data_IF_485454873064
#
_entry.id   IF_485454873064
#
_cell.length_a   1.000
_cell.length_b   1.000
_cell.length_c   1.000
_cell.angle_alpha   90.00
_cell.angle_beta   90.00
_cell.angle_gamma   90.00
#
_symmetry.space_group_name_H-M   'P 1'
#
loop_
_entity.id
_entity.type
_entity.pdbx_description
1 polymer ?
#
# COMPACT_ATOMS: atom_id res chain seq x y z
N UNK A 1 -5.81 6.77 19.78
CA UNK A 1 -6.39 6.47 18.81
C UNK A 1 -7.22 7.28 18.08
N UNK A 2 -8.25 7.48 18.07
CA UNK A 2 -9.60 7.89 17.21
C UNK A 2 -8.74 9.35 16.84
N UNK A 3 -8.62 10.82 17.82
CA UNK A 3 -7.92 12.02 17.52
C UNK A 3 -6.29 12.35 16.47
N UNK A 4 -5.43 11.01 16.87
CA UNK A 4 -4.21 10.44 16.02
C UNK A 4 -4.69 10.12 14.76
N UNK A 5 -5.14 9.03 15.19
CA UNK A 5 -6.03 8.14 13.27
C UNK A 5 -6.13 9.44 12.54
N UNK A 6 -7.54 9.77 12.98
CA UNK A 6 -8.21 11.24 12.14
C UNK A 6 -6.90 12.55 11.49
N UNK A 7 -6.41 12.95 12.30
CA UNK A 7 -4.81 13.48 11.63
C UNK A 7 -4.02 12.93 11.24
N UNK A 8 -3.93 11.81 11.42
CA UNK A 8 -2.56 10.41 10.57
C UNK A 8 -3.57 10.72 8.97
N UNK A 9 -4.90 10.25 8.71
CA UNK A 9 -5.59 9.80 7.92
C UNK A 9 -5.58 11.38 6.86
N UNK A 10 -5.80 12.71 7.77
CA UNK A 10 -5.69 13.66 6.74
C UNK A 10 -4.66 13.99 6.12
N UNK A 11 -3.25 13.79 6.98
CA UNK A 11 -2.24 14.14 6.61
C UNK A 11 -1.77 13.06 5.49
N UNK A 12 -2.00 12.14 5.61
CA UNK A 12 -1.59 10.97 4.48
C UNK A 12 -1.80 11.18 3.37
N UNK A 13 -2.99 12.29 3.45
CA UNK A 13 -3.51 12.26 1.64
C UNK A 13 -3.08 12.86 0.71
N UNK A 14 -1.72 13.93 1.17
CA UNK A 14 -0.97 14.48 0.34
C UNK A 14 0.12 14.27 1.15
N UNK A 15 0.62 13.39 1.18
CA UNK A 15 2.61 12.68 1.48
C UNK A 15 2.99 12.17 0.21
N UNK A 16 2.14 11.60 -0.68
CA UNK A 16 2.53 11.17 -1.73
C UNK A 16 2.84 12.59 -3.13
N UNK A 17 2.04 13.41 -3.10
CA UNK A 17 1.77 14.56 -4.02
C UNK A 17 3.50 14.98 -3.44
N UNK A 18 3.18 15.46 -2.09
CA UNK A 18 4.37 16.53 -1.67
C UNK A 18 5.75 15.18 -1.93
N UNK A 19 5.71 14.46 -1.90
CA UNK A 19 6.92 13.04 -2.26
C UNK A 19 7.49 13.84 -3.88
N UNK A 20 6.43 13.64 -4.83
CA UNK A 20 6.42 14.21 -6.28
C UNK A 20 7.01 15.04 -6.51
N UNK A 21 6.37 16.06 -5.70
CA UNK A 21 7.16 17.75 -5.64
C UNK A 21 8.27 17.88 -5.93
N UNK A 22 8.96 17.26 -3.97
CA UNK A 22 9.81 17.35 -3.75
C UNK A 22 10.84 16.83 -4.74
N UNK A 23 10.92 15.31 -5.12
CA UNK A 23 11.94 14.72 -5.87
C UNK A 23 11.87 15.31 -7.29
N UNK A 24 11.21 15.97 -7.88
CA UNK A 24 10.86 16.58 -9.12
C UNK A 24 11.48 17.78 -9.15
N UNK A 25 11.58 18.23 -8.10
CA UNK A 25 12.11 19.50 -7.64
C UNK A 25 13.92 19.35 -8.00
N UNK A 26 14.16 18.41 -7.21
CA UNK A 26 15.22 17.66 -7.38
C UNK A 26 16.19 17.11 -8.45
N UNK A 27 15.29 17.11 -9.51
CA UNK A 27 15.58 16.87 -10.58
C UNK A 27 15.60 15.18 -10.99
N UNK A 28 14.92 14.50 -9.98
CA UNK A 28 14.93 13.36 -10.01
C UNK A 28 13.84 12.71 -11.13
N UNK A 29 14.33 11.94 -11.67
CA UNK A 29 12.81 11.03 -12.37
C UNK A 29 12.11 10.52 -11.41
N UNK A 30 11.01 11.00 -11.61
CA UNK A 30 9.41 10.29 -10.91
C UNK A 30 8.71 9.06 -12.19
N UNK A 31 8.98 8.12 -11.65
CA UNK A 31 7.67 7.87 -13.03
C UNK A 31 6.70 6.97 -11.65
N UNK A 32 4.99 6.68 -12.12
CA UNK A 32 4.39 6.24 -11.36
C UNK A 32 3.66 5.02 -12.02
N UNK A 33 3.09 3.84 -11.13
CA UNK A 33 2.48 2.56 -11.22
C UNK A 33 1.16 2.89 -12.00
N UNK A 34 0.93 2.40 -13.47
CA UNK A 34 -0.25 1.98 -13.87
C UNK A 34 -0.99 0.98 -13.07
N UNK A 35 -2.23 0.65 -13.20
CA UNK A 35 -3.15 -0.12 -12.64
C UNK A 35 -2.53 -1.61 -13.13
N UNK A 36 -2.05 -1.98 -14.36
CA UNK A 36 -1.68 -2.97 -14.93
C UNK A 36 -0.39 -3.79 -14.04
N UNK A 37 0.78 -2.54 -13.61
CA UNK A 37 1.73 -2.71 -12.79
C UNK A 37 1.61 -2.93 -11.21
N UNK A 38 0.18 -2.49 -11.14
CA UNK A 38 0.03 -2.51 -9.57
C UNK A 38 -0.65 -4.17 -9.08
N UNK A 39 -1.25 -4.32 -9.91
CA UNK A 39 -1.82 -5.91 -10.21
C UNK A 39 -0.60 -6.88 -10.74
N UNK A 40 0.16 -7.03 -11.38
CA UNK A 40 1.58 -7.94 -11.36
C UNK A 40 2.42 -7.65 -10.11
N UNK A 41 2.07 -6.45 -9.18
CA UNK A 41 3.03 -6.76 -8.27
C UNK A 41 2.22 -7.45 -6.94
N UNK A 42 0.90 -6.99 -6.73
CA UNK A 42 -0.45 -8.10 -5.87
C UNK A 42 -0.01 -9.94 -6.28
N UNK A 43 -0.01 -9.96 -7.79
CA UNK A 43 -0.08 -11.49 -8.52
C UNK A 43 1.20 -11.83 -7.73
N UNK A 44 2.34 -11.37 -7.77
CA UNK A 44 3.39 -11.45 -7.16
C UNK A 44 3.46 -11.93 -5.48
N UNK A 45 2.58 -10.61 -5.00
CA UNK A 45 2.50 -10.72 -3.41
C UNK A 45 1.63 -12.38 -2.81
N UNK A 46 0.41 -12.54 -3.44
CA UNK A 46 -0.18 -13.37 -3.36
C UNK A 46 0.39 -14.62 -3.76
N UNK A 47 1.55 -14.73 -4.49
CA UNK A 47 2.82 -16.30 -4.30
C UNK A 47 3.77 -15.94 -3.21
N UNK A 48 3.76 -15.29 -2.91
CA UNK A 48 5.00 -15.20 -1.94
C UNK A 48 4.62 -14.50 -0.63
N UNK A 49 4.11 -13.32 0.22
CA UNK A 49 4.51 -12.44 1.13
C UNK A 49 3.26 -13.15 1.53
N UNK A 50 1.68 -12.75 0.85
CA UNK A 50 0.40 -13.19 1.46
C UNK A 50 0.29 -14.61 1.98
N UNK A 51 1.26 -16.03 0.96
CA UNK A 51 1.06 -17.21 1.64
C UNK A 51 1.95 -17.27 2.95
N UNK A 52 3.22 -16.24 3.11
CA UNK A 52 3.81 -16.44 4.39
C UNK A 52 3.47 -15.82 5.32
N UNK A 53 2.14 -14.53 5.05
CA UNK A 53 1.26 -14.24 6.22
C UNK A 53 0.39 -14.82 6.87
N UNK A 54 -0.08 -15.61 5.70
CA UNK A 54 -1.45 -16.58 6.31
C UNK A 54 -0.85 -18.28 7.09
N UNK A 55 0.79 -18.68 6.55
CA UNK A 55 1.19 -19.79 7.38
C UNK A 55 1.72 -18.92 8.91
N UNK A 56 2.31 -17.81 9.05
CA UNK A 56 3.03 -17.20 10.26
C UNK A 56 1.89 -16.63 11.33
N UNK A 57 1.03 -16.22 10.76
CA UNK A 57 0.01 -15.29 11.83
C UNK A 57 -1.47 -15.61 11.86
N UNK A 58 -1.90 -16.17 13.05
CA UNK A 58 -2.53 -16.97 13.24
C UNK A 58 -3.75 -16.14 13.15
N UNK A 59 -4.78 -16.59 12.10
CA UNK A 59 -5.72 -16.13 11.37
C UNK A 59 -5.48 -14.95 10.21
N UNK A 60 -4.24 -15.54 9.91
CA UNK A 60 -3.44 -14.25 8.40
C UNK A 60 -4.35 -14.44 6.96
N UNK A 61 -4.57 -15.52 6.82
CA UNK A 61 -5.90 -16.14 5.73
C UNK A 61 -6.65 -15.40 5.59
N UNK A 62 -7.51 -15.13 6.79
CA UNK A 62 -8.67 -14.78 7.08
C UNK A 62 -8.96 -13.08 7.27
N UNK A 63 -7.64 -12.53 7.98
CA UNK A 63 -7.45 -11.12 7.40
C UNK A 63 -6.75 -10.57 6.36
N UNK A 64 -6.58 -11.37 5.94
CA UNK A 64 -6.27 -11.22 4.11
C UNK A 64 -7.47 -11.46 3.48
N UNK A 65 -8.28 -12.12 3.29
CA UNK A 65 -9.66 -12.83 2.81
C UNK A 65 -10.26 -11.75 2.65
N UNK A 66 -10.44 -10.95 4.37
CA UNK A 66 -11.36 -9.88 4.87
C UNK A 66 -10.41 -8.22 4.13
N UNK A 67 -9.46 -8.16 3.73
CA UNK A 67 -8.43 -7.01 3.73
C UNK A 67 -8.99 -6.56 1.56
N UNK A 68 -9.14 -8.04 1.35
CA UNK A 68 -9.41 -7.87 -0.35
C UNK A 68 -10.75 -7.91 -0.96
N UNK A 69 -11.67 -8.33 0.59
CA UNK A 69 -13.10 -8.12 0.16
C UNK A 69 -13.66 -6.92 0.14
N UNK A 70 -12.77 -5.45 0.22
CA UNK A 70 -13.39 -3.98 0.28
C UNK A 70 -12.71 -3.89 -0.96
N UNK A 71 -12.65 -4.39 -2.24
CA UNK A 71 -12.58 -3.92 -4.02
C UNK A 71 -13.97 -3.56 -3.89
#
# INVERSE_FOLDING_TARGET
GKKAEEYMTAQAKGLDDKMVEIFTKAGVEVVTMNAEQAQAWKDIAQQTSYKVFAEKVPGGKELIDKALAVE
#
